data_IF_263026778930
#
_entry.id   IF_263026778930
#
_cell.length_a   1.000
_cell.length_b   1.000
_cell.length_c   1.000
_cell.angle_alpha   90.00
_cell.angle_beta   90.00
_cell.angle_gamma   90.00
#
_symmetry.space_group_name_H-M   'P 1'
#
loop_
_entity.id
_entity.type
_entity.pdbx_description
1 polymer ?
#
# COMPACT_ATOMS: atom_id res chain seq x y z
N UNK A 1 3.51 19.16 1.91
CA UNK A 1 4.34 18.40 0.50
C UNK A 1 4.65 18.97 -1.08
N UNK A 2 6.16 18.85 -1.43
CA UNK A 2 6.55 19.91 -2.31
C UNK A 2 6.00 18.91 -3.47
N UNK A 3 4.94 19.61 -4.30
CA UNK A 3 4.41 18.54 -5.69
C UNK A 3 5.49 18.76 -6.55
N UNK A 4 5.75 17.92 -7.44
CA UNK A 4 6.39 17.80 -8.77
C UNK A 4 5.52 17.58 -9.55
N UNK A 5 6.12 17.59 -11.38
CA UNK A 5 5.74 17.78 -12.50
C UNK A 5 5.19 16.23 -12.82
N UNK A 6 5.77 15.65 -12.36
CA UNK A 6 5.39 14.35 -12.61
C UNK A 6 4.26 13.40 -11.86
N UNK A 7 3.97 14.71 -10.52
CA UNK A 7 2.80 13.99 -10.03
C UNK A 7 1.27 13.86 -10.48
N UNK A 8 0.77 14.95 -11.44
CA UNK A 8 -0.58 14.58 -12.29
C UNK A 8 -0.34 13.36 -13.04
N UNK A 9 0.70 13.25 -14.05
CA UNK A 9 0.98 11.89 -14.21
C UNK A 9 0.71 10.50 -13.97
N UNK A 10 0.95 10.42 -12.48
CA UNK A 10 0.84 9.39 -11.37
C UNK A 10 -0.65 9.37 -11.01
N UNK A 11 -1.16 10.82 -10.58
CA UNK A 11 -2.67 10.66 -10.60
C UNK A 11 -3.57 9.84 -11.47
N UNK A 12 -2.93 10.59 -13.01
CA UNK A 12 -4.09 10.48 -13.42
C UNK A 12 -3.72 8.43 -14.05
N UNK A 13 -2.78 7.70 -13.84
CA UNK A 13 -2.37 6.39 -13.52
C UNK A 13 -3.00 5.76 -13.17
N UNK A 14 -3.29 6.43 -11.54
CA UNK A 14 -3.48 5.66 -10.09
C UNK A 14 -5.07 6.17 -10.47
N UNK A 15 -6.23 7.00 -11.17
CA UNK A 15 -7.15 7.08 -11.49
C UNK A 15 -7.63 6.03 -12.63
N UNK A 16 -6.75 5.49 -13.31
CA UNK A 16 -7.24 4.31 -14.31
C UNK A 16 -7.11 3.04 -13.82
N UNK A 17 -6.31 2.83 -13.04
CA UNK A 17 -5.70 1.60 -12.21
C UNK A 17 -7.21 1.52 -11.43
N UNK A 18 -7.46 2.39 -10.10
CA UNK A 18 -8.74 2.76 -9.67
C UNK A 18 -10.14 2.69 -10.41
N UNK A 19 -10.38 3.05 -11.24
CA UNK A 19 -11.67 2.65 -12.34
C UNK A 19 -11.82 1.40 -12.78
N UNK A 20 -11.05 1.07 -13.06
CA UNK A 20 -10.70 -0.64 -14.22
C UNK A 20 -11.01 -1.67 -12.26
N UNK A 21 -10.42 -1.58 -10.92
CA UNK A 21 -10.91 -1.76 -10.43
C UNK A 21 -12.18 -2.02 -9.68
N UNK A 22 -12.78 -0.34 -9.91
CA UNK A 22 -14.18 -0.21 -9.34
C UNK A 22 -15.05 -0.98 -10.33
N UNK A 23 -14.93 -1.08 -11.69
CA UNK A 23 -15.86 -1.85 -12.37
C UNK A 23 -15.68 -3.02 -11.80
N UNK A 24 -14.34 -3.65 -11.91
CA UNK A 24 -14.36 -5.37 -10.85
C UNK A 24 -14.87 -5.48 -9.72
N UNK A 25 -15.17 -4.66 -9.20
CA UNK A 25 -15.91 -4.55 -7.82
C UNK A 25 -17.59 -4.47 -7.85
N UNK A 26 -17.62 -4.52 -9.64
CA UNK A 26 -19.25 -4.38 -9.95
C UNK A 26 -19.66 -6.07 -9.58
N UNK A 27 -18.65 -6.92 -9.86
CA UNK A 27 -19.04 -8.15 -9.79
C UNK A 27 -18.70 -9.44 -8.99
N UNK A 28 -18.33 -8.72 -7.83
CA UNK A 28 -17.74 -9.22 -5.90
C UNK A 28 -19.18 -9.49 -5.30
N UNK A 29 -19.20 -10.26 -4.12
CA UNK A 29 -20.00 -10.56 -3.32
C UNK A 29 -20.50 -9.11 -2.90
N UNK A 30 -21.86 -8.80 -2.59
CA UNK A 30 -22.25 -7.40 -1.76
C UNK A 30 -21.48 -7.22 -0.45
N UNK A 31 -22.03 -8.62 0.05
CA UNK A 31 -21.09 -8.45 1.98
C UNK A 31 -19.66 -7.92 2.15
N UNK A 32 -18.94 -7.97 1.19
CA UNK A 32 -17.55 -7.63 1.05
C UNK A 32 -16.89 -6.36 0.19
N UNK A 33 -18.50 -6.27 -0.54
CA UNK A 33 -17.91 -5.11 -1.86
C UNK A 33 -17.89 -3.43 -0.74
N UNK A 34 -18.45 -3.80 0.05
CA UNK A 34 -18.33 -2.10 0.98
C UNK A 34 -17.14 -1.54 1.14
N UNK A 35 -16.45 -2.14 1.70
CA UNK A 35 -15.22 -1.73 2.48
C UNK A 35 -14.14 -1.49 1.05
N UNK A 36 -13.95 -2.56 -0.03
CA UNK A 36 -13.24 -1.52 -1.13
C UNK A 36 -13.41 -0.40 -1.84
N UNK A 37 -15.02 -0.63 -1.84
CA UNK A 37 -15.97 0.86 -2.27
C UNK A 37 -15.42 2.04 -1.92
N UNK A 38 -15.72 2.13 0.01
CA UNK A 38 -15.13 3.26 0.54
C UNK A 38 -13.77 3.57 0.02
N UNK A 39 -12.88 2.51 0.24
CA UNK A 39 -11.44 3.23 -0.45
C UNK A 39 -11.09 3.45 -1.59
N UNK A 40 -12.19 2.83 -2.70
CA UNK A 40 -11.99 3.79 -3.90
C UNK A 40 -12.56 5.09 -3.56
N UNK A 41 -13.60 5.34 -3.49
CA UNK A 41 -14.21 6.75 -3.05
C UNK A 41 -13.25 7.75 -2.75
N UNK A 42 -12.66 6.95 -1.05
CA UNK A 42 -11.56 7.59 -0.62
C UNK A 42 -10.59 8.35 -1.45
N UNK A 43 -9.96 7.46 -2.38
CA UNK A 43 -8.54 7.34 -2.93
C UNK A 43 -8.95 8.54 -3.59
N UNK A 44 -10.16 8.49 -4.74
CA UNK A 44 -10.47 9.45 -5.90
C UNK A 44 -10.81 10.69 -5.30
N UNK A 45 -11.08 10.73 -3.92
CA UNK A 45 -11.17 12.21 -3.13
C UNK A 45 -9.87 12.85 -2.89
N UNK A 46 -8.87 11.91 -2.29
CA UNK A 46 -7.04 12.13 -2.56
C UNK A 46 -6.55 13.03 -3.58
N UNK A 47 -7.11 12.11 -4.78
CA UNK A 47 -6.41 12.30 -6.65
C UNK A 47 -6.86 13.37 -6.87
N UNK A 48 -8.40 14.21 -6.32
CA UNK A 48 -8.94 15.33 -7.04
C UNK A 48 -7.81 16.68 -6.02
N UNK A 49 -7.75 16.16 -4.70
CA UNK A 49 -7.23 17.30 -3.77
C UNK A 49 -5.81 17.56 -4.36
N UNK A 50 -4.81 16.28 -4.77
CA UNK A 50 -3.52 16.80 -5.24
C UNK A 50 -4.11 17.42 -6.72
N UNK A 51 -4.84 16.95 -7.40
CA UNK A 51 -4.69 17.41 -8.59
C UNK A 51 -5.33 18.83 -9.05
N UNK A 52 -5.92 19.49 -8.11
CA UNK A 52 -6.22 20.82 -7.58
C UNK A 52 -5.02 21.63 -7.30
N UNK A 53 -4.83 20.94 -6.28
CA UNK A 53 -3.46 21.48 -5.70
C UNK A 53 -2.37 21.78 -7.04
N UNK A 54 -1.94 20.70 -7.67
CA UNK A 54 -1.26 21.01 -8.92
C UNK A 54 -1.69 22.00 -9.45
N UNK A 55 -3.06 22.06 -10.19
CA UNK A 55 -3.28 22.80 -11.22
C UNK A 55 -2.75 24.78 -10.33
N UNK A 56 -3.18 24.94 -9.01
CA UNK A 56 -2.98 26.67 -8.55
C UNK A 56 -1.52 26.28 -8.64
N UNK A 57 -0.90 25.45 -7.84
CA UNK A 57 0.69 25.74 -8.04
C UNK A 57 1.35 25.12 -8.40
N UNK A 58 1.10 25.27 -10.00
CA UNK A 58 1.94 25.04 -11.73
C UNK A 58 2.97 25.88 -11.86
N UNK A 59 3.04 27.10 -11.61
CA UNK A 59 3.90 28.18 -11.89
C UNK A 59 5.51 27.64 -11.02
N UNK A 60 5.01 27.58 -9.90
CA UNK A 60 6.22 27.15 -8.59
C UNK A 60 6.82 25.92 -8.87
N UNK A 61 5.64 24.40 -9.29
CA UNK A 61 6.12 22.90 -9.83
C UNK A 61 6.93 23.09 -10.61
N UNK A 62 6.73 24.06 -11.97
CA UNK A 62 7.16 24.05 -13.26
C UNK A 62 8.75 24.42 -12.75
N UNK A 63 9.13 25.86 -12.17
CA UNK A 63 10.09 26.73 -12.20
C UNK A 63 11.16 25.61 -10.92
N UNK A 64 10.61 24.68 -10.27
CA UNK A 64 11.76 23.70 -9.62
C UNK A 64 12.19 22.62 -10.61
N UNK A 65 13.97 23.06 -10.26
CA UNK A 65 14.48 22.62 -11.05
C UNK A 65 14.72 20.77 -10.25
N UNK A 66 14.77 19.76 -10.55
CA UNK A 66 14.16 18.72 -10.05
C UNK A 66 15.91 18.55 -9.37
N UNK A 67 15.93 18.24 -8.24
CA UNK A 67 16.91 16.95 -7.53
C UNK A 67 16.66 16.04 -8.32
N UNK A 68 17.69 15.51 -8.63
CA UNK A 68 17.31 13.93 -8.66
C UNK A 68 17.76 12.86 -7.80
N UNK A 69 17.30 11.21 -7.51
CA UNK A 69 16.82 10.74 -7.24
C UNK A 69 18.42 10.22 -7.16
N UNK A 70 19.31 10.07 -5.76
CA UNK A 70 20.46 9.49 -5.51
C UNK A 70 20.14 7.83 -5.72
N UNK A 71 21.46 7.37 -6.39
CA UNK A 71 21.26 6.24 -6.79
C UNK A 71 21.17 5.02 -5.78
N UNK A 72 21.95 4.85 -4.79
CA UNK A 72 21.76 4.80 -3.17
C UNK A 72 19.90 4.40 -2.45
N UNK A 73 19.49 5.84 -2.75
CA UNK A 73 18.16 5.33 -2.66
C UNK A 73 17.19 5.25 -3.80
N UNK A 74 17.40 4.83 -4.72
CA UNK A 74 16.89 3.69 -5.54
C UNK A 74 16.98 2.44 -5.30
N UNK A 75 18.16 2.33 -5.33
CA UNK A 75 18.74 0.98 -4.84
C UNK A 75 17.97 0.40 -3.70
N UNK A 76 17.46 1.27 -2.04
CA UNK A 76 16.96 1.46 -1.12
C UNK A 76 15.50 0.85 -1.61
N UNK A 77 15.00 1.95 -2.49
CA UNK A 77 13.76 1.61 -3.12
C UNK A 77 13.35 0.20 -3.63
N UNK A 78 14.50 -0.39 -4.37
CA UNK A 78 14.57 -1.60 -5.37
C UNK A 78 14.35 -2.67 -4.54
N UNK A 79 15.34 -2.62 -3.55
CA UNK A 79 15.73 -3.96 -2.70
C UNK A 79 14.26 -4.03 -1.88
N UNK A 80 13.37 -3.03 -1.52
CA UNK A 80 12.03 -3.02 -0.40
C UNK A 80 10.97 -3.50 -1.59
N UNK A 81 10.76 -3.18 -2.66
CA UNK A 81 9.77 -3.66 -3.79
C UNK A 81 9.98 -5.53 -4.06
N UNK A 82 11.35 -5.34 -4.29
CA UNK A 82 11.54 -7.25 -4.19
C UNK A 82 11.11 -7.51 -2.79
N UNK A 83 11.36 -7.11 -2.01
CA UNK A 83 10.50 -7.93 -0.28
C UNK A 83 9.52 -7.86 -0.50
N UNK A 84 8.46 -6.98 -0.98
CA UNK A 84 7.53 -6.74 -1.05
C UNK A 84 6.53 -8.12 -1.91
N UNK A 85 7.57 -8.25 -3.08
CA UNK A 85 7.27 -9.13 -4.25
C UNK A 85 7.37 -10.62 -3.74
N UNK A 86 8.53 -10.79 -2.89
CA UNK A 86 8.82 -12.01 -2.20
C UNK A 86 7.43 -12.18 -1.09
N UNK A 87 7.08 -11.16 -0.42
CA UNK A 87 6.00 -11.45 0.16
C UNK A 87 4.43 -12.14 -0.12
N UNK A 88 3.92 -11.22 -1.69
CA UNK A 88 3.20 -11.74 -2.30
C UNK A 88 3.16 -13.14 -2.78
N UNK A 89 4.59 -13.72 -3.10
CA UNK A 89 4.98 -14.95 -4.00
C UNK A 89 4.75 -16.05 -2.78
N UNK A 90 4.92 -15.73 -0.99
CA UNK A 90 5.05 -16.33 -0.09
C UNK A 90 3.55 -16.63 0.64
N UNK A 91 2.35 -15.53 0.41
CA UNK A 91 1.12 -15.28 1.04
C UNK A 91 0.83 -16.44 0.34
N UNK A 92 0.33 -16.70 -0.07
CA UNK A 92 -0.38 -18.15 -0.49
C UNK A 92 0.15 -19.66 0.09
N UNK A 93 1.60 -19.45 0.11
CA UNK A 93 2.03 -20.71 0.85
C UNK A 93 2.07 -20.71 1.97
N UNK A 94 2.51 -19.84 3.03
CA UNK A 94 2.68 -19.86 4.50
C UNK A 94 1.59 -19.40 5.17
N UNK A 95 0.38 -18.69 3.72
CA UNK A 95 -0.60 -17.96 4.71
C UNK A 95 -0.53 -16.62 5.13
N UNK A 96 -1.55 -15.87 5.32
CA UNK A 96 -1.39 -14.47 5.64
C UNK A 96 -0.87 -14.22 6.69
N UNK A 97 -1.03 -14.73 8.01
CA UNK A 97 -0.20 -14.23 9.26
C UNK A 97 1.17 -14.49 9.43
N UNK A 98 1.40 -15.47 8.98
CA UNK A 98 2.68 -16.12 8.96
C UNK A 98 3.73 -14.97 8.21
N UNK A 99 3.06 -14.93 7.01
CA UNK A 99 3.68 -13.98 5.61
C UNK A 99 4.18 -12.67 6.19
N UNK A 100 2.95 -12.25 6.36
CA UNK A 100 2.87 -10.33 7.19
C UNK A 100 3.78 -10.04 8.12
N UNK A 101 3.85 -11.09 9.41
CA UNK A 101 4.78 -11.21 10.45
C UNK A 101 6.06 -11.28 9.93
N UNK A 102 6.75 -12.16 8.92
CA UNK A 102 7.77 -12.24 8.69
C UNK A 102 8.06 -10.52 8.22
N UNK A 103 6.79 -10.47 7.04
CA UNK A 103 7.24 -9.23 6.36
C UNK A 103 7.54 -8.15 7.27
N UNK A 104 6.51 -8.00 8.38
CA UNK A 104 6.65 -7.02 9.03
C UNK A 104 7.89 -6.54 9.83
N UNK A 105 8.23 -7.81 10.59
CA UNK A 105 9.97 -7.79 11.39
C UNK A 105 10.75 -7.61 10.32
N UNK A 106 10.73 -7.90 9.06
CA UNK A 106 12.03 -7.29 7.87
C UNK A 106 11.72 -6.04 7.70
N UNK A 107 10.41 -5.16 7.91
CA UNK A 107 10.10 -4.28 7.35
C UNK A 107 10.95 -3.28 8.27
N UNK A 108 10.43 -3.65 9.37
CA UNK A 108 10.76 -2.66 10.67
C UNK A 108 12.26 -2.86 10.98
N UNK A 109 12.84 -4.14 10.98
CA UNK A 109 14.76 -4.24 11.04
C UNK A 109 15.03 -3.66 9.71
N UNK A 110 14.55 -3.48 8.20
CA UNK A 110 14.77 -2.51 7.46
C UNK A 110 15.15 -1.21 7.42
N UNK A 111 13.99 -0.50 7.89
CA UNK A 111 13.80 1.05 8.83
C UNK A 111 14.65 1.22 10.04
N UNK A 112 15.64 -0.20 9.95
CA UNK A 112 16.26 0.36 11.42
C UNK A 112 16.08 0.82 12.69
N UNK A 113 14.36 0.48 12.63
CA UNK A 113 13.65 0.23 14.34
C UNK A 113 15.00 -0.27 15.27
N UNK A 114 15.08 0.75 16.43
CA UNK A 114 15.64 -0.01 17.22
C UNK A 114 15.55 -1.09 18.64
N UNK A 115 14.04 -0.86 18.51
CA UNK A 115 13.14 -1.04 19.65
C UNK A 115 12.70 -2.17 19.25
N UNK A 116 13.69 -3.44 20.11
CA UNK A 116 13.74 -5.25 19.51
C UNK A 116 12.19 -5.62 20.08
N UNK A 117 11.76 -4.98 20.93
CA UNK A 117 10.41 -5.47 21.29
C UNK A 117 9.53 -4.92 20.65
N UNK A 118 9.39 -3.97 19.82
CA UNK A 118 8.22 -4.05 18.96
C UNK A 118 8.88 -4.32 17.83
N UNK A 119 9.87 -4.52 17.37
CA UNK A 119 10.42 -4.89 15.70
C UNK A 119 9.61 -6.56 16.02
N UNK A 120 9.29 -7.41 17.62
CA UNK A 120 8.85 -8.54 17.55
C UNK A 120 7.63 -8.64 17.41
N UNK A 121 7.04 -7.86 18.84
CA UNK A 121 5.79 -7.81 18.99
C UNK A 121 4.39 -7.10 18.26
N UNK A 122 5.05 -6.34 17.78
CA UNK A 122 4.07 -5.67 16.65
C UNK A 122 3.48 -6.22 15.63
N UNK A 123 4.99 -6.89 14.91
CA UNK A 123 4.09 -7.35 13.22
C UNK A 123 3.43 -8.38 14.13
N UNK A 124 3.49 -9.33 14.66
CA UNK A 124 2.31 -10.18 15.59
C UNK A 124 1.53 -9.62 15.58
N UNK A 125 1.12 -8.63 16.67
CA UNK A 125 0.04 -8.37 16.94
C UNK A 125 -1.21 -7.40 15.95
N UNK A 126 -0.30 -6.87 14.90
CA UNK A 126 -0.87 -6.57 14.10
C UNK A 126 -1.53 -7.05 12.85
N UNK A 127 -0.83 -7.61 12.65
CA UNK A 127 -1.28 -9.51 12.13
C UNK A 127 -2.42 -10.29 12.25
N UNK A 128 -2.50 -10.48 13.56
CA UNK A 128 -3.81 -11.28 13.81
C UNK A 128 -5.30 -9.72 14.19
N UNK A 129 -4.61 -8.92 14.56
CA UNK A 129 -5.93 -7.83 14.66
C UNK A 129 -6.26 -7.70 13.37
N UNK A 130 -5.45 -7.69 12.21
CA UNK A 130 -6.00 -7.67 10.66
C UNK A 130 -6.61 -8.74 10.36
N UNK A 131 -6.35 -9.53 10.95
CA UNK A 131 -6.48 -11.11 10.30
C UNK A 131 -8.12 -10.94 10.87
N UNK A 132 -8.19 -10.95 11.97
CA UNK A 132 -9.39 -10.60 12.80
C UNK A 132 -11.02 -10.09 11.83
N UNK A 133 -9.83 -8.93 12.13
CA UNK A 133 -11.00 -7.50 11.55
C UNK A 133 -11.27 -7.77 9.55
N UNK A 134 -10.12 -8.40 8.83
CA UNK A 134 -10.45 -8.85 7.62
C UNK A 134 -11.64 -10.06 7.35
N UNK A 135 -11.92 -10.90 8.37
CA UNK A 135 -12.27 -11.98 8.38
C UNK A 135 -13.22 -11.99 8.84
N UNK A 136 -13.61 -11.08 9.88
CA UNK A 136 -14.79 -11.17 10.68
C UNK A 136 -15.61 -9.72 10.55
N UNK A 137 -14.80 -8.70 10.36
CA UNK A 137 -15.92 -7.28 9.74
C UNK A 137 -16.04 -7.36 8.72
N UNK A 138 -14.95 -7.50 7.48
CA UNK A 138 -15.19 -6.93 6.44
C UNK A 138 -15.35 -8.41 5.40
N UNK A 139 -15.56 -9.57 5.77
CA UNK A 139 -15.72 -10.83 5.48
C UNK A 139 -14.75 -10.82 4.45
N UNK A 140 -13.72 -10.53 4.11
CA UNK A 140 -12.72 -10.99 3.42
C UNK A 140 -11.87 -12.11 3.97
N UNK A 141 -12.02 -13.26 2.78
CA UNK A 141 -11.58 -14.54 3.21
C UNK A 141 -9.97 -14.25 2.79
N UNK A 142 -8.90 -14.52 3.53
CA UNK A 142 -7.43 -14.22 3.60
C UNK A 142 -7.31 -15.61 3.68
N UNK A 143 -5.67 -15.94 2.60
CA UNK A 143 -5.06 -17.01 2.58
C UNK A 143 -4.77 -17.66 4.52
N UNK A 144 -5.05 -19.00 4.52
CA UNK A 144 -4.91 -19.79 6.03
C UNK A 144 -3.55 -20.30 5.66
N UNK A 145 -3.21 -20.56 4.38
CA UNK A 145 -1.83 -21.16 4.25
C UNK A 145 -1.43 -22.59 4.49
N UNK A 146 -0.28 -23.24 5.15
CA UNK A 146 -0.44 -24.55 5.28
C UNK A 146 -0.72 -24.91 7.08
N UNK A 147 -0.28 -23.94 7.69
CA UNK A 147 -0.62 -23.82 9.31
C UNK A 147 -2.28 -23.55 9.68
N UNK A 148 -3.04 -23.75 9.24
CA UNK A 148 -4.48 -23.57 9.66
C UNK A 148 -5.33 -23.75 8.66
#
# INVERSE_FOLDING_TARGET
>A
MRLKKWDLLICIGLALILSIFAVDLGNTNPAARTYPMVMVIASYFFIAIIAIRWIINRKQILAESVGGMSGKRFLYIAIYCAAIFAYIMLIDKLGYVVSTVIFGIYSLIYLKNRNKVVTAVLPVVAAFLLYFLFSKFLFVRLPAGILM
#
